data_IF_953029204147
#
_entry.id   IF_953029204147
#
_cell.length_a   1.000
_cell.length_b   1.000
_cell.length_c   1.000
_cell.angle_alpha   90.00
_cell.angle_beta   90.00
_cell.angle_gamma   90.00
#
_symmetry.space_group_name_H-M   'P 1'
#
loop_
_entity.id
_entity.type
_entity.pdbx_description
1 polymer ?
#
# COMPACT_ATOMS: atom_id res chain seq x y z
N UNK A 1 37.11 -12.44 73.83
CA UNK A 1 37.23 -10.87 72.41
C UNK A 1 37.19 -11.74 70.97
N UNK A 2 35.78 -11.98 70.93
CA UNK A 2 35.33 -12.18 69.17
C UNK A 2 35.00 -11.11 68.62
N UNK A 3 35.46 -11.09 67.20
CA UNK A 3 35.46 -9.74 66.44
C UNK A 3 34.23 -11.08 65.16
N UNK A 4 33.44 -10.19 64.89
CA UNK A 4 32.39 -10.32 64.03
C UNK A 4 32.59 -9.86 62.36
N UNK A 5 33.64 -10.30 61.64
CA UNK A 5 33.58 -9.89 60.46
C UNK A 5 31.84 -9.70 59.81
N UNK A 6 31.90 -8.80 59.24
CA UNK A 6 30.49 -8.80 58.55
C UNK A 6 30.93 -8.16 57.09
N UNK A 7 30.49 -9.39 56.01
CA UNK A 7 30.33 -9.19 54.75
C UNK A 7 29.07 -8.12 54.45
N UNK A 8 29.51 -7.16 53.58
CA UNK A 8 28.78 -6.23 53.15
C UNK A 8 28.60 -6.45 51.18
N UNK A 9 27.57 -7.19 51.18
CA UNK A 9 27.42 -7.75 49.91
C UNK A 9 26.87 -6.59 48.83
N UNK A 10 27.37 -5.89 48.10
CA UNK A 10 27.40 -4.88 47.34
C UNK A 10 26.71 -5.26 46.17
N UNK A 11 25.25 -5.14 46.00
CA UNK A 11 24.45 -5.46 44.75
C UNK A 11 24.68 -4.34 43.45
N UNK A 12 25.15 -5.07 42.36
CA UNK A 12 25.23 -3.98 41.07
C UNK A 12 24.27 -4.32 40.52
N UNK A 13 23.19 -2.67 40.29
CA UNK A 13 22.38 -2.60 39.77
C UNK A 13 22.94 -2.71 38.56
N UNK A 14 22.37 -3.47 37.19
CA UNK A 14 22.79 -3.10 35.92
C UNK A 14 21.54 -2.56 35.18
N UNK A 15 21.83 -0.80 34.87
CA UNK A 15 21.06 -0.60 33.99
C UNK A 15 21.23 -0.87 32.70
N UNK A 16 19.97 -1.69 32.49
CA UNK A 16 19.90 -2.14 30.82
C UNK A 16 19.82 -1.12 29.94
N UNK A 17 20.41 -0.22 29.29
CA UNK A 17 20.18 0.88 28.53
C UNK A 17 19.43 0.06 27.40
N UNK A 18 18.18 -0.08 27.19
CA UNK A 18 17.54 -0.73 26.39
C UNK A 18 17.99 0.70 24.83
N UNK A 19 18.94 0.21 23.93
CA UNK A 19 19.18 1.09 22.60
C UNK A 19 18.07 0.78 21.85
N UNK A 20 17.36 2.22 22.43
CA UNK A 20 16.03 2.42 21.52
C UNK A 20 16.55 2.59 19.89
N UNK A 21 16.23 1.78 18.71
CA UNK A 21 16.55 1.56 17.42
C UNK A 21 15.98 2.97 17.07
N UNK A 22 16.72 3.30 16.14
CA UNK A 22 16.07 4.79 15.90
C UNK A 22 15.41 4.38 14.37
N UNK A 23 13.84 4.86 14.06
CA UNK A 23 13.18 3.76 12.70
C UNK A 23 13.70 5.05 11.36
N UNK A 24 14.45 4.19 10.45
CA UNK A 24 14.86 4.48 9.47
C UNK A 24 13.40 4.73 8.21
N UNK A 25 13.86 5.75 7.92
CA UNK A 25 12.88 6.86 6.75
C UNK A 25 13.63 6.67 5.72
N UNK A 26 13.14 5.82 4.90
CA UNK A 26 13.19 6.14 3.19
C UNK A 26 11.86 6.55 2.24
N UNK A 27 11.95 7.41 1.65
CA UNK A 27 11.38 8.01 0.01
C UNK A 27 11.35 7.22 -0.95
N UNK A 28 10.43 6.84 -1.63
CA UNK A 28 10.67 6.06 -2.86
C UNK A 28 10.54 6.81 -3.90
N UNK A 29 11.43 7.84 -4.08
CA UNK A 29 11.14 9.64 -5.15
C UNK A 29 11.67 8.62 -6.74
N UNK A 30 9.99 8.69 -7.40
CA UNK A 30 10.10 8.46 -8.72
C UNK A 30 11.33 9.49 -9.56
N UNK A 31 11.25 10.69 -9.44
CA UNK A 31 12.18 11.85 -10.03
C UNK A 31 12.10 13.08 -9.24
N UNK A 32 12.89 14.01 -9.14
CA UNK A 32 12.89 15.05 -8.32
C UNK A 32 11.72 16.17 -8.50
N UNK A 33 11.05 15.98 -10.11
CA UNK A 33 9.90 16.73 -10.28
C UNK A 33 8.49 16.16 -9.56
N UNK A 34 8.77 15.07 -8.76
CA UNK A 34 7.00 14.63 -9.10
C UNK A 34 6.32 15.07 -7.42
N UNK A 35 5.69 15.37 -7.45
CA UNK A 35 5.21 16.34 -5.75
C UNK A 35 4.72 15.37 -4.87
N UNK A 36 5.24 13.48 -5.47
CA UNK A 36 4.25 12.86 -4.05
C UNK A 36 5.68 11.94 -4.65
N UNK A 37 5.93 11.10 -3.62
CA UNK A 37 6.54 9.70 -3.52
C UNK A 37 6.00 8.78 -4.49
N UNK A 38 6.42 7.60 -4.65
CA UNK A 38 5.52 6.32 -5.04
C UNK A 38 5.25 5.43 -3.60
N UNK A 39 6.36 5.94 -2.73
CA UNK A 39 5.92 5.35 -1.12
C UNK A 39 6.96 5.58 -0.35
N UNK A 40 6.52 5.29 0.99
CA UNK A 40 7.69 5.48 1.89
C UNK A 40 8.12 4.44 3.05
N UNK A 41 9.31 3.76 3.06
CA UNK A 41 9.59 3.13 4.60
C UNK A 41 9.27 3.37 5.55
N UNK A 42 9.00 3.12 6.57
CA UNK A 42 9.25 3.30 8.20
C UNK A 42 9.83 2.25 8.69
N UNK A 43 10.98 2.12 8.97
CA UNK A 43 11.55 0.85 9.01
C UNK A 43 11.15 -0.42 8.66
N UNK A 44 10.39 -1.74 8.74
CA UNK A 44 10.00 -2.83 8.21
C UNK A 44 8.47 -2.46 7.18
N UNK A 45 7.94 -0.98 7.43
CA UNK A 45 6.61 -0.85 7.14
C UNK A 45 6.80 -0.35 5.84
N UNK A 46 6.20 -0.56 4.43
CA UNK A 46 5.84 0.29 3.09
C UNK A 46 4.39 1.06 3.25
N UNK A 47 4.58 2.26 3.31
CA UNK A 47 3.76 3.10 2.67
C UNK A 47 3.30 3.50 1.17
N UNK A 48 2.74 2.77 0.57
CA UNK A 48 2.61 3.21 -0.99
C UNK A 48 1.24 4.14 -1.06
N UNK A 49 1.79 4.93 -1.90
CA UNK A 49 0.81 6.08 -2.49
C UNK A 49 -0.07 5.38 -2.84
N UNK A 50 -1.35 6.11 -3.58
CA UNK A 50 -2.66 5.66 -3.89
C UNK A 50 -2.34 5.49 -5.72
N UNK A 51 -2.71 4.60 -6.05
CA UNK A 51 -2.71 4.25 -7.28
C UNK A 51 -3.84 4.00 -8.48
N UNK A 52 -4.12 4.52 -9.57
CA UNK A 52 -4.86 4.75 -10.35
C UNK A 52 -4.69 3.73 -11.48
N UNK A 53 -5.45 3.86 -12.51
CA UNK A 53 -5.59 3.07 -13.93
C UNK A 53 -4.26 3.48 -14.50
N UNK A 54 -3.78 2.61 -15.45
CA UNK A 54 -3.32 2.93 -16.65
C UNK A 54 -4.31 2.86 -17.75
N UNK A 55 -4.22 3.60 -18.92
CA UNK A 55 -4.89 3.67 -20.07
C UNK A 55 -5.02 2.05 -20.50
N UNK A 56 -6.03 1.67 -21.08
CA UNK A 56 -6.50 0.47 -21.89
C UNK A 56 -5.59 0.97 -23.45
N UNK A 57 -6.09 1.98 -23.70
CA UNK A 57 -6.02 2.64 -24.98
C UNK A 57 -5.45 4.16 -25.01
N UNK A 58 -4.03 4.60 -25.05
CA UNK A 58 -3.68 5.59 -24.94
C UNK A 58 -4.08 6.57 -26.17
N UNK A 59 -4.28 7.94 -25.45
CA UNK A 59 -4.88 8.93 -26.21
C UNK A 59 -3.70 9.16 -27.70
N UNK A 60 -4.75 9.08 -28.77
CA UNK A 60 -3.74 9.60 -30.35
C UNK A 60 -3.89 10.87 -30.18
N UNK A 61 -3.46 11.77 -30.00
CA UNK A 61 -3.46 13.72 -30.66
C UNK A 61 -3.57 13.42 -31.91
N UNK A 62 -3.03 12.43 -33.07
CA UNK A 62 -2.57 12.74 -34.37
C UNK A 62 -4.53 12.21 -34.90
N UNK A 63 -5.15 11.46 -34.40
CA UNK A 63 -6.41 10.88 -34.56
C UNK A 63 -7.32 12.40 -33.54
N UNK A 64 -6.98 12.89 -32.31
CA UNK A 64 -7.61 13.46 -31.64
C UNK A 64 -8.51 12.98 -30.43
N UNK A 65 -8.00 11.74 -30.74
CA UNK A 65 -8.91 10.34 -29.96
C UNK A 65 -8.51 10.09 -28.01
N UNK A 66 -9.14 10.11 -27.37
CA UNK A 66 -9.13 10.51 -25.78
C UNK A 66 -8.47 8.85 -25.23
N UNK A 67 -7.60 9.09 -24.21
CA UNK A 67 -7.49 7.49 -23.48
C UNK A 67 -8.44 7.06 -23.36
N UNK A 68 -8.92 5.81 -23.01
CA UNK A 68 -9.72 4.62 -22.69
C UNK A 68 -9.05 4.00 -21.34
N UNK A 69 -9.72 3.63 -20.48
CA UNK A 69 -9.56 3.38 -19.24
C UNK A 69 -9.95 2.04 -19.05
N UNK A 70 -11.32 1.90 -19.41
CA UNK A 70 -12.09 0.69 -19.05
C UNK A 70 -12.69 1.15 -17.93
N UNK A 71 -13.56 0.10 -17.32
CA UNK A 71 -14.34 0.29 -16.57
C UNK A 71 -13.72 -0.02 -15.12
N UNK A 72 -14.86 -0.40 -13.65
CA UNK A 72 -14.14 -0.39 -12.26
C UNK A 72 -13.57 -1.81 -12.44
N UNK A 73 -13.72 -2.53 -13.06
CA UNK A 73 -12.61 -4.25 -12.99
C UNK A 73 -11.75 -4.11 -13.62
N UNK A 74 -11.42 -3.21 -15.03
CA UNK A 74 -10.43 -3.37 -15.80
C UNK A 74 -9.01 -2.10 -14.82
N UNK A 75 -9.73 -1.26 -14.33
CA UNK A 75 -9.17 -0.01 -13.96
C UNK A 75 -8.75 -0.68 -12.11
N UNK A 76 -9.12 -1.66 -11.42
CA UNK A 76 -8.73 -2.09 -10.43
C UNK A 76 -7.68 -3.05 -10.97
N UNK A 77 -7.46 -4.11 -11.84
CA UNK A 77 -6.69 -4.97 -12.10
C UNK A 77 -5.42 -4.28 -12.64
N UNK A 78 -5.45 -2.85 -13.44
CA UNK A 78 -4.51 -2.01 -13.55
C UNK A 78 -3.99 -1.56 -12.42
N UNK A 79 -4.63 -1.17 -11.57
CA UNK A 79 -4.08 -0.05 -10.34
C UNK A 79 -3.36 -1.75 -9.49
N UNK A 80 -3.84 -2.58 -9.21
CA UNK A 80 -3.58 -4.14 -8.33
C UNK A 80 -2.06 -4.45 -9.05
N UNK A 81 -1.84 -4.34 -10.46
CA UNK A 81 -0.82 -4.68 -11.19
C UNK A 81 0.04 -3.98 -11.02
N UNK A 82 -0.01 -2.80 -10.69
CA UNK A 82 0.87 -1.18 -10.50
C UNK A 82 1.34 -1.72 -9.20
N UNK A 83 0.53 -1.58 -8.22
CA UNK A 83 0.93 -1.96 -6.39
C UNK A 83 1.98 -3.09 -6.55
N UNK A 84 1.91 -4.60 -7.47
CA UNK A 84 2.81 -5.78 -7.55
C UNK A 84 3.78 -5.33 -7.89
N UNK A 85 4.06 -4.60 -8.99
CA UNK A 85 5.07 -4.11 -9.66
C UNK A 85 6.01 -3.28 -8.27
N UNK A 86 5.05 -2.04 -7.88
CA UNK A 86 6.28 -1.68 -6.87
C UNK A 86 6.39 -2.23 -5.53
N UNK A 87 5.79 -3.61 -5.46
CA UNK A 87 6.32 -4.44 -3.75
C UNK A 87 7.08 -5.06 -4.66
N UNK A 88 7.58 -5.80 -5.48
CA UNK A 88 8.60 -6.16 -5.99
C UNK A 88 9.79 -5.57 -6.29
N UNK A 89 9.50 -4.43 -7.05
CA UNK A 89 11.02 -3.56 -7.10
C UNK A 89 11.41 -3.09 -5.43
N UNK A 90 10.32 -3.31 -4.80
CA UNK A 90 11.12 -2.93 -2.88
C UNK A 90 11.74 -4.44 -2.22
N UNK A 91 11.73 -5.70 -3.36
CA UNK A 91 11.69 -6.91 -2.63
C UNK A 91 10.46 -7.89 -1.84
N UNK A 92 9.24 -7.23 -1.64
CA UNK A 92 7.85 -7.91 -1.34
C UNK A 92 7.26 -7.89 -2.47
N UNK A 93 5.94 -8.88 -2.37
CA UNK A 93 5.29 -8.81 -3.04
C UNK A 93 3.83 -8.81 -2.34
N UNK A 94 2.42 -8.98 -3.04
CA UNK A 94 0.81 -9.41 -2.12
C UNK A 94 0.82 -9.84 -1.60
N UNK A 95 1.29 -10.58 -1.02
CA UNK A 95 1.61 -11.47 0.39
C UNK A 95 1.65 -10.90 1.19
N UNK A 96 2.57 -9.69 1.06
CA UNK A 96 3.18 -8.70 2.24
C UNK A 96 2.11 -7.46 2.72
N UNK A 97 1.04 -7.47 1.66
CA UNK A 97 0.25 -6.50 2.13
C UNK A 97 -0.79 -6.89 3.21
N UNK A 98 -0.94 -6.10 4.55
CA UNK A 98 -1.33 -6.01 5.38
C UNK A 98 -2.60 -5.16 5.64
N UNK A 99 -2.66 -4.22 5.01
CA UNK A 99 -3.80 -3.12 4.91
C UNK A 99 -3.89 -2.80 3.46
N UNK A 100 -5.47 -2.59 2.67
CA UNK A 100 -5.63 -1.83 1.91
C UNK A 100 -6.74 -0.42 2.14
N UNK A 101 -6.91 0.38 1.48
CA UNK A 101 -7.79 1.56 1.02
C UNK A 101 -7.99 1.43 0.13
N UNK A 102 -9.48 1.15 -0.36
CA UNK A 102 -10.08 1.57 -1.67
C UNK A 102 -10.78 2.28 -2.14
N UNK A 103 -11.07 3.76 -2.52
CA UNK A 103 -11.55 5.19 -2.84
C UNK A 103 -12.14 4.67 -4.29
N UNK A 104 -13.85 4.76 -4.63
CA UNK A 104 -14.08 4.13 -5.78
C UNK A 104 -14.91 5.27 -6.00
N UNK A 105 -15.03 6.39 -7.20
CA UNK A 105 -15.82 6.55 -7.70
C UNK A 105 -17.34 6.76 -7.66
N UNK A 106 -18.26 7.25 -7.80
CA UNK A 106 -19.59 6.55 -8.81
C UNK A 106 -19.56 6.57 -9.83
N UNK A 107 -19.81 5.27 -10.63
CA UNK A 107 -19.85 4.94 -12.00
C UNK A 107 -20.90 5.54 -12.90
N UNK A 108 -21.00 6.13 -13.75
CA UNK A 108 -21.96 6.60 -14.60
C UNK A 108 -22.70 5.62 -15.26
N UNK A 109 -21.88 4.50 -15.71
CA UNK A 109 -22.91 3.49 -15.83
C UNK A 109 -23.72 2.44 -14.98
N UNK A 110 -23.03 2.76 -13.60
CA UNK A 110 -24.18 1.73 -12.52
C UNK A 110 -24.76 3.03 -11.67
N UNK A 111 -25.44 4.33 -12.39
CA UNK A 111 -26.20 5.26 -12.07
C UNK A 111 -25.42 6.20 -10.53
N UNK A 112 -24.08 6.44 -11.23
CA UNK A 112 -23.55 7.19 -10.09
C UNK A 112 -23.11 6.44 -8.76
N UNK A 113 -23.03 5.12 -8.72
CA UNK A 113 -22.97 4.69 -7.70
C UNK A 113 -21.65 3.38 -7.57
N UNK A 114 -20.92 3.28 -6.61
CA UNK A 114 -19.65 2.50 -6.80
C UNK A 114 -19.85 1.00 -7.28
N UNK A 115 -19.24 0.68 -8.19
CA UNK A 115 -19.07 -0.44 -8.90
C UNK A 115 -18.57 -1.77 -7.67
N UNK A 116 -18.91 -2.26 -6.32
CA UNK A 116 -18.25 -3.51 -5.95
C UNK A 116 -17.96 -4.56 -6.67
N UNK A 117 -18.54 -4.89 -7.14
CA UNK A 117 -18.38 -6.22 -7.78
C UNK A 117 -17.47 -6.11 -8.64
N UNK A 118 -17.06 -5.28 -9.38
CA UNK A 118 -16.50 -5.02 -10.67
C UNK A 118 -14.66 -4.84 -9.30
N UNK A 119 -14.63 -4.12 -8.32
CA UNK A 119 -13.72 -4.33 -7.44
C UNK A 119 -13.14 -6.03 -7.19
N UNK A 120 -14.71 -6.19 -6.63
CA UNK A 120 -14.60 -8.12 -5.86
C UNK A 120 -13.71 -8.82 -7.18
N UNK A 121 -13.92 -8.74 -8.51
CA UNK A 121 -14.07 -9.56 -9.67
C UNK A 121 -12.31 -9.00 -9.85
N UNK A 122 -11.50 -8.29 -9.54
CA UNK A 122 -10.39 -7.76 -9.82
C UNK A 122 -9.52 -8.18 -8.81
N UNK A 123 -10.34 -7.79 -7.60
CA UNK A 123 -9.14 -8.14 -6.38
C UNK A 123 -9.26 -9.61 -5.75
N UNK A 124 -10.08 -10.49 -6.24
CA UNK A 124 -9.99 -11.72 -6.04
C UNK A 124 -9.30 -12.60 -6.87
N UNK A 125 -8.18 -11.81 -8.02
CA UNK A 125 -7.06 -12.68 -8.66
C UNK A 125 -5.71 -12.30 -8.13
N UNK A 126 -5.85 -11.27 -6.88
CA UNK A 126 -4.18 -11.04 -6.29
C UNK A 126 -4.39 -11.75 -5.10
N UNK A 127 -5.87 -12.20 -4.28
CA UNK A 127 -5.93 -12.26 -2.64
C UNK A 127 -6.61 -13.62 -2.30
N UNK A 128 -6.71 -13.87 -1.63
CA UNK A 128 -7.08 -15.04 -1.27
C UNK A 128 -7.44 -16.12 -2.01
N UNK A 129 -6.37 -16.29 -3.14
CA UNK A 129 -6.09 -17.50 -4.17
C UNK A 129 -5.59 -18.60 -3.24
N UNK A 130 -5.33 -19.80 -4.53
CA UNK A 130 -4.25 -21.07 -3.81
C UNK A 130 -2.95 -20.96 -3.39
N UNK A 131 -2.80 -19.74 -4.39
CA UNK A 131 -1.07 -19.66 -4.30
C UNK A 131 -0.86 -18.38 -3.33
N UNK A 132 -1.60 -17.66 -2.86
CA UNK A 132 -1.31 -16.48 -2.40
C UNK A 132 -3.11 -16.38 -1.59
N UNK A 133 -2.72 -16.96 -0.04
CA UNK A 133 -4.06 -16.73 0.49
C UNK A 133 -4.05 -15.55 1.53
N UNK A 134 -3.33 -15.26 2.05
CA UNK A 134 -3.40 -14.45 2.25
C UNK A 134 -4.49 -12.95 1.84
N UNK A 135 -4.93 -12.44 2.91
CA UNK A 135 -5.86 -11.16 2.52
C UNK A 135 -5.54 -9.97 3.54
N UNK A 136 -5.65 -8.71 3.06
CA UNK A 136 -5.04 -7.61 4.13
C UNK A 136 -6.61 -7.12 4.70
N UNK A 137 -6.07 -6.42 5.26
CA UNK A 137 -7.62 -6.08 6.05
C UNK A 137 -7.64 -4.57 5.44
N UNK A 138 -8.98 -4.71 4.35
CA UNK A 138 -9.57 -3.87 3.21
C UNK A 138 -10.75 -2.98 3.94
N UNK A 139 -10.80 -1.69 4.13
CA UNK A 139 -11.75 -0.60 3.78
C UNK A 139 -11.92 -0.58 1.75
N UNK A 140 -13.50 -0.05 1.63
CA UNK A 140 -13.85 0.08 0.36
C UNK A 140 -14.77 1.36 0.51
N UNK A 141 -15.17 2.23 -0.15
CA UNK A 141 -16.09 3.24 0.30
C UNK A 141 -15.97 4.16 -1.58
N UNK A 142 -17.26 5.08 -1.39
CA UNK A 142 -17.67 6.02 -2.51
C UNK A 142 -16.85 6.87 -2.05
N UNK A 143 -16.40 7.80 -2.84
CA UNK A 143 -15.93 8.98 -2.64
C UNK A 143 -16.90 10.07 -3.71
N UNK A 144 -16.82 11.15 -2.95
CA UNK A 144 -17.33 12.14 -4.26
C UNK A 144 -17.11 12.55 -5.47
N UNK A 145 -15.22 12.40 -6.09
CA UNK A 145 -14.52 12.32 -6.91
C UNK A 145 -12.86 12.04 -6.87
N UNK A 146 -12.64 11.51 -7.29
CA UNK A 146 -11.12 11.42 -7.87
C UNK A 146 -10.84 12.49 -7.99
N UNK A 147 -9.08 12.60 -7.97
CA UNK A 147 -8.23 13.43 -9.06
C UNK A 147 -8.34 13.58 -10.26
N UNK A 148 -8.72 12.31 -10.66
CA UNK A 148 -8.31 12.39 -12.13
C UNK A 148 -10.15 12.01 -12.78
N UNK A 149 -10.78 12.95 -13.22
CA UNK A 149 -12.17 13.03 -13.92
C UNK A 149 -12.89 11.66 -14.51
N UNK A 150 -11.25 10.69 -14.98
CA UNK A 150 -11.85 9.53 -15.48
C UNK A 150 -11.73 8.17 -14.56
N UNK A 151 -11.39 8.83 -13.31
CA UNK A 151 -11.05 7.11 -12.90
C UNK A 151 -11.98 6.96 -11.87
N UNK A 152 -12.48 5.76 -11.87
CA UNK A 152 -13.40 4.82 -11.56
C UNK A 152 -12.90 4.38 -10.18
N UNK A 153 -11.62 3.94 -9.26
CA UNK A 153 -10.64 3.67 -8.81
C UNK A 153 -9.73 4.12 -8.45
N UNK A 154 -9.00 4.26 -7.07
CA UNK A 154 -7.51 4.82 -6.53
C UNK A 154 -7.76 3.49 -5.40
N UNK A 155 -6.58 2.48 -5.59
CA UNK A 155 -5.95 1.83 -4.24
C UNK A 155 -4.63 2.16 -3.83
N UNK A 156 -4.64 2.03 -2.43
CA UNK A 156 -3.36 1.99 -2.05
C UNK A 156 -3.42 1.57 -0.74
N UNK A 157 -2.01 0.86 -0.58
CA UNK A 157 -1.86 -0.07 0.49
C UNK A 157 -0.47 0.33 1.76
N UNK A 158 -0.65 -0.29 2.76
CA UNK A 158 0.12 -0.78 3.78
C UNK A 158 1.11 -1.95 3.52
N UNK A 159 2.34 -2.39 3.55
CA UNK A 159 2.94 -3.89 3.29
C UNK A 159 3.90 -3.93 4.37
N UNK A 160 4.47 -4.83 4.87
CA UNK A 160 5.37 -5.65 6.01
C UNK A 160 6.17 -6.16 5.75
N UNK A 161 7.54 -5.75 5.41
CA UNK A 161 8.77 -6.69 5.46
C UNK A 161 8.50 -7.63 6.68
N UNK A 162 8.10 -9.29 6.24
CA UNK A 162 8.56 -10.02 7.06
C UNK A 162 9.84 -10.82 7.61
N UNK A 163 10.23 -11.12 8.63
CA UNK A 163 11.68 -11.58 9.11
C UNK A 163 11.22 -13.02 9.08
#
# INVERSE_FOLDING_TARGET
MKLKTGVMAAALMAVACGVQAQVVVKHLQPNEKSPIANGVWAGDTLYLSGQLASPVTPADEAKGTAAVYGDTKTQALSALNKIQALLKEQGLDMKDVVKMTVFLAGDPEKGGKLDFPGLQAAYTQFFGTKDQPNKPARSAFQVAALAAPWALIEIEVIAVRGK
#
